data_IF_634684160841
#
_entry.id   IF_634684160841
#
_cell.length_a   1.000
_cell.length_b   1.000
_cell.length_c   1.000
_cell.angle_alpha   90.00
_cell.angle_beta   90.00
_cell.angle_gamma   90.00
#
_symmetry.space_group_name_H-M   'P 1'
#
loop_
_entity.id
_entity.type
_entity.pdbx_description
1 polymer ?
#
# COMPACT_ATOMS: atom_id res chain seq x y z
N UNK A 1 27.60 -16.58 -38.87
CA UNK A 1 28.24 -15.86 -37.42
C UNK A 1 27.45 -14.67 -37.38
N UNK A 2 26.32 -14.32 -37.98
CA UNK A 2 25.33 -13.20 -37.63
C UNK A 2 24.47 -13.21 -36.54
N UNK A 3 24.12 -14.47 -36.16
CA UNK A 3 22.92 -14.51 -35.31
C UNK A 3 23.60 -14.15 -33.69
N UNK A 4 24.43 -14.71 -33.12
CA UNK A 4 25.21 -14.32 -31.91
C UNK A 4 25.27 -12.58 -31.51
N UNK A 5 25.31 -11.88 -32.54
CA UNK A 5 26.27 -10.28 -32.08
C UNK A 5 25.09 -9.71 -32.01
N UNK A 6 23.61 -9.87 -32.26
CA UNK A 6 22.30 -9.29 -31.99
C UNK A 6 21.86 -9.20 -30.54
N UNK A 7 22.08 -11.06 -30.05
CA UNK A 7 21.70 -11.21 -28.84
C UNK A 7 22.63 -10.87 -27.39
N UNK A 8 24.08 -10.97 -27.49
CA UNK A 8 24.42 -10.02 -27.07
C UNK A 8 24.69 -8.51 -27.09
N UNK A 9 24.22 -7.62 -27.72
CA UNK A 9 23.89 -6.08 -27.55
C UNK A 9 22.81 -6.38 -27.06
N UNK A 10 21.67 -7.16 -27.49
CA UNK A 10 20.69 -7.35 -26.52
C UNK A 10 20.67 -7.37 -25.31
N UNK A 11 21.71 -8.47 -24.71
CA UNK A 11 22.09 -8.37 -23.12
C UNK A 11 22.59 -7.50 -22.67
N UNK A 12 23.85 -6.55 -23.30
CA UNK A 12 23.97 -5.43 -22.79
C UNK A 12 23.51 -4.37 -22.78
N UNK A 13 22.44 -4.10 -23.55
CA UNK A 13 21.71 -3.38 -23.18
C UNK A 13 20.61 -3.31 -22.07
N UNK A 14 20.37 -5.09 -22.11
CA UNK A 14 19.89 -5.20 -20.98
C UNK A 14 20.82 -5.21 -19.76
N UNK A 15 21.99 -5.66 -19.74
CA UNK A 15 22.77 -5.69 -18.22
C UNK A 15 22.99 -4.03 -17.94
N UNK A 16 22.60 -2.63 -19.21
CA UNK A 16 23.33 -1.26 -18.91
C UNK A 16 22.12 -0.64 -18.26
N UNK A 17 20.53 -1.30 -18.65
CA UNK A 17 19.72 -0.92 -17.73
C UNK A 17 19.22 -1.18 -16.68
N UNK A 18 19.71 -2.36 -16.20
CA UNK A 18 19.76 -2.47 -14.90
C UNK A 18 20.84 -2.20 -13.67
N UNK A 19 21.75 -1.06 -14.72
CA UNK A 19 22.96 -0.12 -13.69
C UNK A 19 22.61 0.75 -13.06
N UNK A 20 21.76 1.56 -13.03
CA UNK A 20 21.33 2.60 -12.15
C UNK A 20 20.34 3.15 -11.11
N UNK A 21 20.04 2.48 -10.65
CA UNK A 21 19.06 1.70 -9.84
C UNK A 21 19.58 0.89 -8.26
N UNK A 22 20.72 1.83 -7.82
CA UNK A 22 21.44 1.57 -6.32
C UNK A 22 21.60 2.58 -5.51
N UNK A 23 20.90 3.52 -5.11
CA UNK A 23 21.11 4.15 -3.74
C UNK A 23 20.02 3.94 -2.96
N UNK A 24 20.12 3.39 -2.13
CA UNK A 24 19.51 3.40 -0.33
C UNK A 24 17.90 2.56 -0.80
N UNK A 25 17.22 1.10 0.06
CA UNK A 25 17.65 1.32 1.47
C UNK A 25 18.08 -0.07 1.63
N UNK A 26 19.17 -0.52 2.75
CA UNK A 26 19.17 -1.83 2.92
C UNK A 26 18.40 -2.35 4.01
N UNK A 27 17.36 -3.22 3.40
CA UNK A 27 16.30 -3.94 4.85
C UNK A 27 17.64 -4.81 5.19
N UNK A 28 18.07 -5.45 6.02
CA UNK A 28 18.43 -6.79 6.31
C UNK A 28 17.70 -7.71 6.81
N UNK A 29 17.94 -8.93 6.36
CA UNK A 29 17.41 -10.07 6.37
C UNK A 29 16.84 -10.22 7.74
N UNK A 30 15.50 -10.44 7.58
CA UNK A 30 15.13 -11.50 9.22
C UNK A 30 14.95 -12.71 8.64
N UNK A 31 16.04 -13.95 8.55
CA UNK A 31 16.17 -14.84 8.46
C UNK A 31 15.61 -15.93 9.90
N UNK A 32 14.05 -16.08 9.53
CA UNK A 32 14.33 -17.10 10.69
C UNK A 32 14.95 -18.79 11.10
N UNK A 33 15.29 -18.69 11.59
CA UNK A 33 16.21 -20.32 11.74
C UNK A 33 15.68 -20.96 12.76
N UNK A 34 15.12 -21.95 12.74
CA UNK A 34 15.63 -23.15 13.38
C UNK A 34 16.59 -23.78 13.68
N UNK A 35 16.80 -24.13 15.00
CA UNK A 35 17.70 -25.32 15.36
C UNK A 35 18.23 -24.99 16.90
N UNK A 36 17.73 -25.92 17.93
CA UNK A 36 18.14 -26.14 19.04
C UNK A 36 19.33 -27.06 19.36
N UNK A 37 20.22 -27.03 20.33
CA UNK A 37 21.05 -25.65 21.06
C UNK A 37 22.43 -26.26 21.33
N UNK A 38 23.40 -24.97 20.80
CA UNK A 38 24.85 -25.63 21.85
C UNK A 38 25.15 -24.14 22.30
N UNK A 39 25.34 -24.55 23.77
CA UNK A 39 26.30 -23.64 24.72
C UNK A 39 27.05 -23.48 24.13
N UNK A 40 27.31 -22.13 23.53
CA UNK A 40 28.64 -21.16 23.88
C UNK A 40 28.57 -19.89 24.09
N UNK A 41 29.27 -19.47 25.50
CA UNK A 41 29.19 -18.25 25.27
C UNK A 41 30.30 -17.56 24.99
N UNK A 42 30.08 -16.40 23.44
CA UNK A 42 30.88 -15.46 23.39
C UNK A 42 30.28 -14.38 22.64
N UNK A 43 30.30 -13.19 23.46
CA UNK A 43 30.77 -11.91 22.77
C UNK A 43 29.80 -11.32 21.52
N UNK A 44 29.18 -10.69 21.82
CA UNK A 44 28.91 -9.60 21.10
C UNK A 44 29.76 -8.34 20.06
N UNK A 45 29.51 -8.97 18.81
CA UNK A 45 30.46 -7.79 17.77
C UNK A 45 29.10 -7.81 16.74
N UNK A 46 28.71 -6.06 16.99
CA UNK A 46 28.26 -5.55 15.80
C UNK A 46 28.78 -5.30 14.20
N UNK A 47 28.29 -5.41 13.06
CA UNK A 47 28.59 -5.21 11.85
C UNK A 47 29.85 -4.02 12.08
N UNK A 48 30.98 -4.27 11.57
CA UNK A 48 32.21 -3.16 11.16
C UNK A 48 32.06 -2.63 9.61
N UNK A 49 30.60 -1.96 9.57
CA UNK A 49 30.60 -0.39 9.17
C UNK A 49 28.98 0.06 9.06
N UNK A 50 29.40 1.16 10.03
CA UNK A 50 28.22 1.86 10.64
C UNK A 50 28.55 3.11 10.76
N UNK A 51 27.68 4.31 10.39
CA UNK A 51 27.99 5.92 10.50
C UNK A 51 27.72 5.68 12.16
N UNK A 52 28.51 7.46 12.38
CA UNK A 52 28.53 7.07 14.12
C UNK A 52 26.78 7.56 15.08
N UNK A 53 25.72 7.34 13.88
CA UNK A 53 24.38 7.18 14.10
C UNK A 53 23.17 6.17 14.01
N UNK A 54 23.93 5.41 13.48
CA UNK A 54 22.78 4.20 13.60
C UNK A 54 22.88 3.35 14.61
N UNK A 55 22.17 3.52 15.88
CA UNK A 55 21.43 2.85 16.92
C UNK A 55 20.91 1.78 16.36
N UNK A 56 21.41 0.35 17.07
CA UNK A 56 20.51 -1.30 16.71
C UNK A 56 19.94 -1.25 18.10
N UNK A 57 18.65 -2.08 18.12
CA UNK A 57 18.30 -2.55 19.08
C UNK A 57 17.69 -3.69 18.66
N UNK A 58 17.42 -4.56 19.50
CA UNK A 58 16.65 -6.43 19.62
C UNK A 58 15.77 -5.35 20.59
N UNK A 59 14.46 -6.50 20.02
CA UNK A 59 12.78 -5.84 20.18
C UNK A 59 12.55 -7.41 20.81
N UNK A 60 12.35 -6.99 21.76
CA UNK A 60 11.44 -8.96 22.57
C UNK A 60 10.22 -8.58 22.95
N UNK A 61 9.27 -9.30 22.44
CA UNK A 61 7.60 -8.80 22.99
C UNK A 61 7.70 -9.50 24.35
N UNK A 62 6.94 -8.76 24.92
CA UNK A 62 6.93 -9.43 26.48
C UNK A 62 5.72 -10.30 26.39
N UNK A 63 4.81 -10.30 25.54
CA UNK A 63 3.56 -11.06 25.45
C UNK A 63 4.22 -12.39 24.87
N UNK A 64 4.03 -13.78 25.46
CA UNK A 64 4.06 -14.68 24.46
C UNK A 64 3.32 -14.93 23.76
N UNK A 65 3.49 -15.66 22.22
CA UNK A 65 2.76 -15.96 21.50
C UNK A 65 2.23 -14.62 20.32
N UNK A 66 2.58 -13.65 20.98
CA UNK A 66 2.20 -12.35 20.19
C UNK A 66 3.04 -12.25 18.64
N UNK A 67 2.72 -12.67 17.95
CA UNK A 67 3.72 -12.43 16.88
C UNK A 67 3.77 -11.12 15.75
N UNK A 68 5.07 -10.68 14.99
CA UNK A 68 5.12 -9.53 14.19
C UNK A 68 3.75 -9.86 12.94
N UNK A 69 2.87 -8.90 12.88
CA UNK A 69 2.15 -9.02 11.32
C UNK A 69 2.58 -7.59 9.89
N UNK A 70 2.65 -6.65 10.73
CA UNK A 70 3.19 -5.26 9.62
C UNK A 70 4.09 -4.02 10.62
N UNK A 71 4.23 -3.58 9.92
CA UNK A 71 5.06 -2.39 10.66
C UNK A 71 4.97 -0.93 9.94
N UNK A 72 4.98 0.00 10.04
CA UNK A 72 4.91 1.32 9.37
C UNK A 72 6.08 2.39 10.28
N UNK A 73 6.70 3.22 8.95
CA UNK A 73 7.59 4.20 9.45
C UNK A 73 7.41 5.25 9.60
N UNK A 74 7.38 5.89 10.62
CA UNK A 74 7.03 7.54 10.83
C UNK A 74 8.23 8.64 10.14
N UNK A 75 7.97 9.29 9.65
CA UNK A 75 8.94 10.52 9.37
C UNK A 75 10.11 11.24 9.96
N UNK A 76 9.50 11.09 11.93
CA UNK A 76 10.49 11.07 12.77
C UNK A 76 11.89 9.96 13.05
N UNK A 77 11.29 9.12 12.20
CA UNK A 77 12.22 7.34 12.99
C UNK A 77 11.55 6.40 13.94
N UNK A 78 10.40 6.83 14.09
CA UNK A 78 9.09 6.14 15.07
C UNK A 78 8.94 4.83 14.45
N UNK A 79 9.25 3.58 14.95
CA UNK A 79 8.92 2.44 13.96
C UNK A 79 7.39 1.91 14.71
N UNK A 80 6.24 1.90 14.26
CA UNK A 80 4.86 1.52 14.48
C UNK A 80 5.04 -0.39 13.88
N UNK A 81 4.68 -1.06 15.24
CA UNK A 81 4.93 -2.42 14.62
C UNK A 81 3.33 -2.96 15.22
N UNK A 82 2.65 -3.17 14.17
CA UNK A 82 1.20 -4.14 14.66
C UNK A 82 1.76 -5.52 14.85
N UNK A 83 1.24 -5.87 15.63
CA UNK A 83 1.47 -7.39 16.35
C UNK A 83 -0.11 -8.61 16.30
N UNK A 84 -0.40 -9.45 16.60
CA UNK A 84 -1.43 -10.38 16.69
C UNK A 84 -1.14 -11.42 17.22
N UNK A 85 -2.33 -12.64 17.65
CA UNK A 85 -2.61 -14.26 17.77
C UNK A 85 -2.70 -14.61 16.89
N UNK A 86 -1.71 -15.87 16.16
CA UNK A 86 -2.18 -15.91 15.08
C UNK A 86 -2.98 -17.39 15.54
N UNK A 87 -4.02 -17.85 15.19
CA UNK A 87 -4.88 -18.90 15.67
C UNK A 87 -4.13 -20.33 14.72
N UNK A 88 -3.73 -21.19 15.78
CA UNK A 88 -2.88 -22.66 15.36
C UNK A 88 -3.36 -23.30 14.01
N UNK A 89 -5.48 -23.82 14.25
CA UNK A 89 -6.31 -24.12 13.44
C UNK A 89 -6.51 -23.42 12.30
N UNK A 90 -6.62 -22.22 12.04
CA UNK A 90 -6.53 -21.25 10.92
C UNK A 90 -5.19 -20.16 10.77
N UNK A 91 -4.51 -20.39 10.24
CA UNK A 91 -3.15 -19.52 10.60
C UNK A 91 -3.44 -18.59 9.76
N UNK A 92 -4.56 -18.16 8.66
CA UNK A 92 -5.42 -17.22 8.11
C UNK A 92 -6.00 -16.32 9.00
N UNK A 93 -6.13 -16.51 9.57
CA UNK A 93 -7.24 -16.15 10.77
C UNK A 93 -6.43 -15.51 12.12
N UNK A 94 -6.60 -14.46 12.38
CA UNK A 94 -6.61 -13.63 13.71
C UNK A 94 -7.34 -13.81 15.04
N UNK A 95 -7.18 -14.63 16.10
CA UNK A 95 -7.78 -14.76 17.25
C UNK A 95 -7.54 -13.45 18.28
N UNK A 96 -8.20 -12.40 18.15
CA UNK A 96 -7.80 -11.48 19.06
C UNK A 96 -8.97 -10.34 19.08
N UNK A 97 -9.64 -10.11 20.33
CA UNK A 97 -10.25 -8.84 20.43
C UNK A 97 -9.61 -7.86 20.84
N UNK A 98 -8.43 -8.10 20.42
CA UNK A 98 -7.29 -7.22 20.99
C UNK A 98 -6.27 -6.15 19.82
N UNK A 99 -5.95 -5.16 19.49
CA UNK A 99 -5.62 -4.52 18.44
C UNK A 99 -4.14 -4.33 19.00
N UNK A 100 -3.12 -5.07 19.10
CA UNK A 100 -1.67 -4.57 19.85
C UNK A 100 -0.93 -3.79 18.82
N UNK A 101 -0.32 -2.79 19.39
CA UNK A 101 0.48 -1.59 18.68
C UNK A 101 1.89 -1.46 19.16
N UNK A 102 2.97 -1.18 19.07
CA UNK A 102 3.95 -0.65 19.21
C UNK A 102 4.24 0.32 18.86
N UNK A 103 5.06 1.25 19.19
CA UNK A 103 6.21 2.62 18.65
C UNK A 103 7.26 2.14 19.44
N UNK A 104 8.43 2.17 18.98
CA UNK A 104 9.62 2.29 18.81
C UNK A 104 10.09 3.45 18.04
N UNK A 105 10.79 4.46 19.19
CA UNK A 105 11.10 5.31 19.16
C UNK A 105 12.57 5.43 18.69
N UNK A 106 13.40 6.07 17.98
CA UNK A 106 14.60 6.35 18.28
C UNK A 106 15.37 6.42 19.26
N UNK A 107 15.36 6.74 20.26
CA UNK A 107 15.76 6.47 21.03
C UNK A 107 15.92 4.72 21.77
N UNK A 108 14.91 3.67 21.44
CA UNK A 108 14.49 2.76 22.03
C UNK A 108 13.28 2.74 23.42
N UNK A 109 12.50 3.80 22.81
CA UNK A 109 12.12 3.95 24.10
C UNK A 109 10.61 3.27 23.29
N UNK A 110 10.00 2.74 24.42
CA UNK A 110 8.32 2.02 23.42
C UNK A 110 7.42 2.41 24.66
N UNK A 111 6.24 2.48 23.46
CA UNK A 111 5.18 3.16 23.97
C UNK A 111 4.23 1.58 23.21
N UNK A 112 3.29 0.84 24.32
CA UNK A 112 2.38 -0.05 24.40
C UNK A 112 1.21 0.66 23.65
N UNK A 113 0.67 0.13 22.65
CA UNK A 113 -0.89 0.74 22.69
C UNK A 113 -1.55 -0.63 22.03
N UNK A 114 -2.45 -0.73 23.16
CA UNK A 114 -3.37 -1.67 23.08
C UNK A 114 -5.16 -1.63 23.47
N UNK A 115 -5.65 -1.90 22.44
CA UNK A 115 -6.82 -1.77 21.81
C UNK A 115 -7.78 -2.62 22.90
N UNK A 116 -8.55 -2.52 23.65
CA UNK A 116 -9.98 -3.46 24.33
C UNK A 116 -10.88 -2.84 23.36
N UNK A 117 -10.97 -4.01 21.50
CA UNK A 117 -12.52 -3.12 20.90
C UNK A 117 -12.61 -4.39 19.87
N UNK A 118 -13.51 -5.52 20.23
CA UNK A 118 -14.06 -6.21 19.27
C UNK A 118 -14.58 -6.03 17.92
N UNK A 119 -13.68 -6.43 17.51
CA UNK A 119 -14.05 -6.44 16.29
C UNK A 119 -15.21 -7.95 15.45
N UNK A 120 -16.07 -7.29 14.66
CA UNK A 120 -16.95 -8.21 13.98
C UNK A 120 -16.47 -9.73 13.60
N UNK A 121 -16.64 -10.81 14.02
CA UNK A 121 -16.17 -12.10 13.53
C UNK A 121 -16.09 -12.17 11.95
N UNK A 122 -16.59 -11.29 11.09
CA UNK A 122 -16.19 -11.53 9.66
C UNK A 122 -14.97 -10.44 9.09
N UNK A 123 -14.31 -9.95 10.07
CA UNK A 123 -12.97 -9.01 10.22
C UNK A 123 -12.23 -9.87 10.51
N UNK A 124 -12.42 -10.55 11.75
CA UNK A 124 -10.96 -12.00 12.45
C UNK A 124 -10.81 -12.51 11.33
N UNK A 125 -11.28 -12.76 10.34
CA UNK A 125 -10.43 -14.13 9.58
C UNK A 125 -12.01 -13.95 8.17
N UNK A 126 -11.72 -13.80 6.89
CA UNK A 126 -10.12 -13.57 6.45
C UNK A 126 -10.01 -12.04 6.56
N UNK A 127 -8.42 -11.59 6.85
CA UNK A 127 -7.67 -10.09 7.06
C UNK A 127 -8.10 -9.56 6.05
N UNK A 128 -9.01 -8.42 6.39
CA UNK A 128 -9.85 -7.33 5.50
C UNK A 128 -9.10 -6.13 6.61
N UNK A 129 -8.26 -5.92 7.67
CA UNK A 129 -7.99 -4.84 8.25
C UNK A 129 -5.98 -4.60 7.77
N UNK A 130 -6.12 -3.24 8.05
CA UNK A 130 -5.26 -2.47 7.98
C UNK A 130 -4.86 -1.30 8.69
N UNK A 131 -4.07 -0.41 8.98
CA UNK A 131 -3.78 0.81 10.01
C UNK A 131 -2.69 2.00 8.87
N UNK A 132 -3.55 2.93 9.72
CA UNK A 132 -2.65 4.39 8.94
C UNK A 132 -2.26 4.83 10.08
N UNK A 133 -1.07 5.57 10.43
CA UNK A 133 -0.86 6.19 11.34
C UNK A 133 -1.24 8.16 10.50
N UNK A 134 -2.06 8.58 11.70
CA UNK A 134 -2.42 10.00 11.25
C UNK A 134 -1.75 11.40 11.78
N UNK A 135 -2.25 12.18 11.75
CA UNK A 135 -1.81 13.72 12.61
C UNK A 135 -2.19 13.62 13.54
N UNK A 136 -1.48 14.43 15.38
CA UNK A 136 -1.74 14.55 16.31
C UNK A 136 -1.60 13.52 17.46
N UNK A 137 -1.07 12.04 16.50
CA UNK A 137 -1.08 11.05 17.81
C UNK A 137 -2.27 10.00 17.45
N UNK A 138 -3.22 10.27 16.48
CA UNK A 138 -4.15 9.31 16.12
C UNK A 138 -3.95 8.38 15.35
N UNK A 139 -4.56 7.41 15.30
CA UNK A 139 -4.25 5.72 14.27
C UNK A 139 -5.53 5.94 13.75
N UNK A 140 -5.84 5.37 12.57
CA UNK A 140 -6.97 4.82 12.05
C UNK A 140 -6.87 3.42 11.65
N UNK A 141 -7.39 2.51 12.28
CA UNK A 141 -7.79 1.31 12.06
C UNK A 141 -8.91 0.76 10.97
N UNK A 142 -8.46 0.39 9.79
CA UNK A 142 -9.51 0.56 9.01
C UNK A 142 -9.65 -0.95 9.30
N UNK A 143 -10.82 -1.10 8.57
CA UNK A 143 -11.93 -3.06 8.86
C UNK A 143 -12.92 -3.18 7.99
N UNK A 144 -13.32 -4.12 7.46
CA UNK A 144 -14.37 -4.52 6.85
C UNK A 144 -15.64 -4.62 8.03
N UNK A 145 -16.42 -3.73 7.69
CA UNK A 145 -17.86 -4.55 8.35
C UNK A 145 -19.16 -5.17 7.67
N UNK A 146 -20.13 -5.99 8.18
CA UNK A 146 -21.10 -6.22 7.44
C UNK A 146 -22.34 -5.12 8.47
N UNK A 147 -23.37 -4.63 7.70
CA UNK A 147 -24.44 -4.27 8.32
C UNK A 147 -25.73 -4.68 7.73
N UNK A 148 -26.57 -5.41 8.16
CA UNK A 148 -27.38 -5.87 7.39
C UNK A 148 -27.51 -6.99 6.28
N UNK A 149 -26.17 -7.20 5.88
CA UNK A 149 -25.21 -8.02 4.88
C UNK A 149 -24.80 -7.09 3.84
N UNK A 150 -24.82 -5.80 3.71
CA UNK A 150 -24.33 -4.89 3.05
C UNK A 150 -22.48 -4.61 3.84
N UNK A 151 -21.33 -5.19 3.11
CA UNK A 151 -20.02 -5.21 3.63
C UNK A 151 -19.78 -3.17 3.02
N UNK A 152 -19.21 -2.56 3.93
CA UNK A 152 -18.50 -1.84 3.96
C UNK A 152 -16.98 -1.38 4.50
N UNK A 153 -16.59 -0.76 4.00
CA UNK A 153 -15.04 0.08 4.79
C UNK A 153 -15.25 0.46 6.45
N UNK A 154 -14.63 0.44 7.40
CA UNK A 154 -15.06 1.33 8.20
C UNK A 154 -13.15 1.61 8.93
N UNK A 155 -13.43 2.77 9.36
CA UNK A 155 -12.33 3.45 10.22
C UNK A 155 -12.73 3.32 11.71
N UNK A 156 -11.85 3.02 12.58
CA UNK A 156 -12.10 3.18 13.73
C UNK A 156 -10.62 4.04 14.32
N UNK A 157 -11.03 5.13 14.68
CA UNK A 157 -9.69 5.98 14.96
C UNK A 157 -9.29 6.21 16.36
N UNK A 158 -8.04 6.40 16.76
CA UNK A 158 -7.54 5.67 18.39
C UNK A 158 -6.54 6.74 18.42
N UNK A 159 -6.51 7.06 20.00
CA UNK A 159 -5.02 7.96 19.91
C UNK A 159 -3.96 7.07 20.32
N UNK A 160 -3.37 7.50 20.97
CA UNK A 160 -1.72 6.82 21.51
C UNK A 160 -2.05 6.27 22.75
N UNK A 161 -3.18 6.60 24.07
CA UNK A 161 -3.33 6.18 24.83
C UNK A 161 -5.00 4.89 24.70
N UNK A 162 -4.66 4.85 23.77
CA UNK A 162 -5.95 3.68 23.21
C UNK A 162 -7.38 3.73 23.40
N UNK A 163 -7.37 5.57 23.33
CA UNK A 163 -8.52 5.83 23.50
C UNK A 163 -9.42 5.84 22.52
N UNK A 164 -10.85 5.35 22.06
CA UNK A 164 -11.34 5.25 20.90
C UNK A 164 -12.48 6.71 20.61
N UNK A 165 -11.98 6.90 19.98
CA UNK A 165 -12.21 8.73 19.68
C UNK A 165 -13.73 8.52 18.68
N UNK A 166 -13.71 8.32 17.65
CA UNK A 166 -14.87 7.85 16.60
C UNK A 166 -14.57 6.39 15.79
N UNK A 167 -15.32 6.44 15.32
CA UNK A 167 -15.54 4.88 14.07
C UNK A 167 -16.68 5.62 12.51
N UNK A 168 -15.87 6.08 11.88
CA UNK A 168 -16.64 6.18 10.35
C UNK A 168 -16.59 5.63 8.96
N UNK A 169 -17.73 5.60 8.37
CA UNK A 169 -17.82 4.77 7.44
C UNK A 169 -17.22 5.28 6.33
N UNK A 170 -15.93 4.75 5.70
CA UNK A 170 -15.14 5.07 4.70
C UNK A 170 -15.62 4.35 3.12
N UNK A 171 -16.07 3.81 2.99
CA UNK A 171 -16.95 3.33 1.47
C UNK A 171 -17.17 1.96 1.55
N UNK A 172 -17.40 1.53 0.03
CA UNK A 172 -17.10 0.67 -0.41
C UNK A 172 -16.32 -0.39 0.07
N UNK A 173 -16.38 -1.74 0.17
CA UNK A 173 -14.84 -2.68 0.25
C UNK A 173 -14.50 -2.67 -0.79
N UNK A 174 -14.41 -2.03 -2.21
CA UNK A 174 -13.66 -2.06 -2.81
C UNK A 174 -13.36 -0.56 -3.12
N UNK A 175 -13.40 0.51 -2.57
CA UNK A 175 -12.74 1.54 -2.44
C UNK A 175 -11.03 1.54 -1.91
N UNK A 176 -10.54 1.94 -2.60
CA UNK A 176 -8.93 1.82 -2.07
C UNK A 176 -8.67 3.46 -0.64
N UNK A 177 -8.29 3.05 0.21
CA UNK A 177 -7.96 4.20 1.04
C UNK A 177 -6.03 4.04 0.91
N UNK A 178 -5.46 5.32 0.60
CA UNK A 178 -4.24 4.75 0.73
C UNK A 178 -3.98 6.45 1.63
N UNK A 179 -3.02 6.12 2.48
CA UNK A 179 -2.20 7.44 3.15
C UNK A 179 -1.46 8.17 2.53
N UNK A 180 -2.07 9.77 2.46
CA UNK A 180 -1.28 10.83 1.60
C UNK A 180 0.25 10.57 2.31
N UNK A 181 0.91 10.74 1.46
CA UNK A 181 2.78 10.31 1.62
C UNK A 181 3.28 11.47 2.45
N UNK A 182 2.32 12.32 3.06
CA UNK A 182 2.68 12.91 4.20
C UNK A 182 2.07 12.59 5.31
N UNK A 183 2.44 11.86 6.69
CA UNK A 183 1.53 11.86 7.61
C UNK A 183 0.48 13.07 7.86
N UNK A 184 1.17 14.23 7.79
CA UNK A 184 0.84 14.99 8.75
C UNK A 184 -0.73 16.05 7.52
N UNK A 185 -1.14 15.15 6.61
CA UNK A 185 -2.02 15.48 5.45
C UNK A 185 -3.26 14.45 5.49
N UNK A 186 -3.16 13.31 6.38
CA UNK A 186 -4.18 12.30 6.63
C UNK A 186 -4.28 11.19 5.56
N UNK A 187 -5.03 10.83 4.83
CA UNK A 187 -5.59 9.61 3.53
C UNK A 187 -6.74 10.23 2.44
N UNK A 188 -6.45 9.55 1.26
CA UNK A 188 -7.58 10.08 0.19
C UNK A 188 -7.91 8.51 0.17
N UNK A 189 -9.62 8.94 -0.14
CA UNK A 189 -10.34 7.66 -0.39
C UNK A 189 -10.47 7.98 -2.28
N UNK A 190 -10.55 6.46 -2.94
CA UNK A 190 -10.26 6.42 -4.11
C UNK A 190 -11.60 5.36 -4.37
N UNK A 191 -12.69 5.87 -4.94
CA UNK A 191 -13.73 4.99 -5.55
C UNK A 191 -13.48 3.66 -6.29
N UNK A 192 -14.01 2.95 -5.72
CA UNK A 192 -14.01 1.65 -7.44
C UNK A 192 -14.80 2.31 -8.46
N UNK A 193 -13.85 2.38 -9.87
CA UNK A 193 -13.89 2.88 -11.05
C UNK A 193 -15.28 2.40 -11.82
N UNK A 194 -15.78 2.91 -12.18
CA UNK A 194 -16.98 2.97 -12.86
C UNK A 194 -16.38 1.92 -14.16
N UNK A 195 -17.27 1.48 -15.07
CA UNK A 195 -17.24 0.88 -16.05
C UNK A 195 -17.02 2.02 -17.12
N UNK A 196 -17.18 3.06 -17.45
CA UNK A 196 -16.60 4.30 -17.90
C UNK A 196 -15.20 4.99 -17.51
N UNK A 197 -14.37 4.07 -16.80
CA UNK A 197 -13.52 4.60 -16.30
C UNK A 197 -13.17 6.21 -15.94
N UNK A 198 -14.55 6.25 -15.00
CA UNK A 198 -14.32 7.75 -14.16
C UNK A 198 -14.06 7.04 -12.74
N UNK A 199 -13.35 8.10 -12.05
CA UNK A 199 -12.68 7.64 -10.65
C UNK A 199 -12.92 8.90 -10.04
N UNK A 200 -13.70 8.72 -8.68
CA UNK A 200 -13.76 9.87 -7.99
C UNK A 200 -12.94 9.32 -6.96
N UNK A 201 -12.22 10.77 -6.10
CA UNK A 201 -11.37 10.59 -5.01
C UNK A 201 -11.87 11.87 -4.26
N UNK A 202 -11.52 11.53 -2.66
CA UNK A 202 -11.61 12.17 -1.48
C UNK A 202 -10.34 12.36 -0.61
N UNK A 203 -10.26 13.74 -0.29
CA UNK A 203 -8.90 13.87 0.38
C UNK A 203 -9.55 13.71 1.94
N UNK A 204 -9.28 13.32 2.85
CA UNK A 204 -9.59 13.11 4.37
C UNK A 204 -8.61 13.66 5.19
N UNK A 205 -8.97 13.99 6.29
CA UNK A 205 -8.00 14.56 7.31
C UNK A 205 -8.81 14.62 9.05
N UNK A 206 -7.73 13.95 9.41
CA UNK A 206 -8.26 13.92 11.17
C UNK A 206 -8.12 15.25 11.46
N UNK A 207 -8.61 16.32 11.82
CA UNK A 207 -8.19 17.70 12.61
C UNK A 207 -8.38 17.44 13.98
N UNK A 208 -7.64 18.15 14.90
CA UNK A 208 -7.29 18.50 16.37
C UNK A 208 -8.67 17.47 17.11
N UNK A 209 -9.55 17.38 16.94
CA UNK A 209 -10.47 16.35 18.03
C UNK A 209 -10.78 15.25 17.30
N UNK A 210 -10.11 14.08 16.36
CA UNK A 210 -10.55 13.21 15.65
C UNK A 210 -11.85 12.94 14.88
N UNK A 211 -11.88 14.39 15.23
CA UNK A 211 -13.66 14.42 13.61
C UNK A 211 -12.48 14.36 12.32
N UNK A 212 -13.09 13.06 11.39
CA UNK A 212 -12.43 13.32 10.14
C UNK A 212 -13.22 14.64 9.47
N UNK A 213 -12.35 15.07 8.76
CA UNK A 213 -12.96 16.10 7.52
C UNK A 213 -13.01 15.99 6.39
N UNK A 214 -13.54 16.28 5.19
CA UNK A 214 -13.08 16.32 3.83
C UNK A 214 -12.56 17.40 3.55
N UNK A 215 -11.23 17.20 2.95
CA UNK A 215 -10.68 18.87 2.65
C UNK A 215 -10.77 19.20 0.97
N UNK A 216 -11.13 18.30 0.31
CA UNK A 216 -11.25 18.28 -1.20
C UNK A 216 -11.59 16.89 -2.02
N UNK A 217 -12.42 17.27 -2.84
CA UNK A 217 -12.68 15.82 -4.02
C UNK A 217 -12.83 16.34 -5.20
N UNK A 218 -12.85 15.48 -5.96
CA UNK A 218 -12.93 15.73 -7.22
C UNK A 218 -12.99 14.32 -8.34
N UNK A 219 -12.89 14.39 -9.79
CA UNK A 219 -13.24 13.30 -10.21
C UNK A 219 -12.22 13.39 -11.66
N UNK A 220 -11.73 12.81 -11.91
CA UNK A 220 -11.30 12.48 -13.36
C UNK A 220 -11.42 11.16 -14.01
N UNK A 221 -11.60 10.60 -15.81
CA UNK A 221 -11.77 9.89 -16.02
C UNK A 221 -10.85 9.71 -17.69
N UNK A 222 -10.64 8.51 -17.78
CA UNK A 222 -9.69 8.50 -19.17
C UNK A 222 -10.59 8.41 -20.53
N UNK A 223 -9.42 9.61 -21.38
CA UNK A 223 -10.60 9.80 -22.89
C UNK A 223 -10.00 9.11 -23.72
N UNK A 224 -11.34 8.64 -24.45
CA UNK A 224 -11.39 8.04 -25.80
C UNK A 224 -12.22 6.62 -25.76
N UNK A 225 -12.96 6.54 -24.78
CA UNK A 225 -13.58 4.79 -24.73
C UNK A 225 -14.72 4.28 -25.53
N UNK A 226 -15.10 5.48 -26.07
CA UNK A 226 -16.07 4.79 -27.35
C UNK A 226 -15.54 3.89 -28.09
N UNK A 227 -13.75 3.27 -28.20
CA UNK A 227 -13.05 2.32 -29.10
C UNK A 227 -12.49 1.43 -28.19
N UNK A 228 -12.53 1.90 -26.97
CA UNK A 228 -12.06 1.03 -25.39
C UNK A 228 -12.73 0.64 -24.41
N UNK A 229 -12.54 -0.75 -24.25
CA UNK A 229 -13.03 -1.13 -23.21
C UNK A 229 -11.94 -1.05 -21.95
N UNK A 230 -12.37 -0.14 -20.92
CA UNK A 230 -11.46 -0.66 -19.40
C UNK A 230 -11.75 -1.77 -18.95
N UNK A 231 -10.23 -1.99 -18.47
CA UNK A 231 -9.93 -4.13 -18.25
C UNK A 231 -9.66 -3.68 -16.72
N UNK A 232 -8.71 -2.71 -16.34
CA UNK A 232 -8.38 -2.89 -15.03
C UNK A 232 -7.43 -1.40 -14.73
N UNK A 233 -7.29 -1.20 -12.93
CA UNK A 233 -6.61 0.24 -12.62
C UNK A 233 -5.82 -0.52 -11.66
N UNK A 234 -4.95 0.83 -11.32
CA UNK A 234 -4.08 0.59 -9.73
C UNK A 234 -4.01 2.21 -9.68
N UNK A 235 -3.58 1.92 -8.36
CA UNK A 235 -3.07 3.30 -7.56
C UNK A 235 -1.43 3.31 -7.06
N UNK A 236 -0.86 4.45 -6.43
CA UNK A 236 0.55 4.10 -6.25
C UNK A 236 1.07 5.78 -5.63
N UNK A 237 1.51 5.67 -4.32
CA UNK A 237 2.11 6.56 -3.83
C UNK A 237 3.15 7.41 -4.39
N UNK A 238 2.94 8.85 -4.44
CA UNK A 238 4.17 9.77 -5.54
C UNK A 238 5.27 10.32 -4.37
N UNK A 239 6.28 10.84 -5.06
CA UNK A 239 7.54 11.02 -4.11
C UNK A 239 7.19 12.27 -3.40
N UNK A 240 6.40 13.67 -3.72
CA UNK A 240 5.70 14.27 -3.01
C UNK A 240 4.52 13.92 -2.12
N UNK A 241 4.48 13.02 -2.01
CA UNK A 241 3.02 13.01 -1.13
C UNK A 241 1.48 12.61 -1.60
N UNK A 242 1.51 13.14 -3.49
CA UNK A 242 0.63 12.65 -3.95
C UNK A 242 0.13 11.17 -4.22
N UNK A 243 -0.63 11.31 -5.19
CA UNK A 243 -1.50 9.67 -5.64
C UNK A 243 -0.89 9.83 -7.25
N UNK A 244 -0.87 8.77 -7.73
CA UNK A 244 -0.36 8.11 -9.05
C UNK A 244 -1.64 7.31 -9.53
N UNK A 245 -2.20 7.68 -10.62
CA UNK A 245 -3.63 6.64 -10.67
C UNK A 245 -2.94 5.88 -12.22
N UNK A 246 -3.66 4.68 -12.50
CA UNK A 246 -3.13 4.07 -13.67
C UNK A 246 -4.58 3.47 -14.50
N UNK A 247 -4.95 3.51 -15.96
CA UNK A 247 -6.20 2.85 -16.49
C UNK A 247 -5.21 1.85 -17.64
N UNK A 248 -6.15 0.56 -17.15
CA UNK A 248 -5.75 -0.35 -18.55
C UNK A 248 -6.95 0.01 -19.61
N UNK A 249 -6.95 0.14 -20.27
CA UNK A 249 -7.81 -0.13 -21.66
C UNK A 249 -7.67 -1.01 -23.15
N UNK A 250 -8.32 -1.72 -23.09
CA UNK A 250 -7.99 -3.16 -24.32
C UNK A 250 -9.62 -2.11 -25.56
N UNK A 251 -8.33 -2.39 -26.98
CA UNK A 251 -9.26 -1.79 -27.97
C UNK A 251 -10.80 -2.76 -28.08
N UNK A 252 -11.83 -2.10 -28.50
CA UNK A 252 -13.20 -2.81 -28.78
C UNK A 252 -13.33 -3.76 -30.19
N UNK A 253 -13.26 -5.47 -30.24
CA UNK A 253 -13.29 -5.70 -31.11
C UNK A 253 -14.25 -6.05 -31.66
N UNK A 254 -15.39 -5.43 -31.12
CA UNK A 254 -16.98 -6.00 -31.24
C UNK A 254 -17.12 -4.82 -32.44
N UNK A 255 -17.30 -4.61 -33.10
CA UNK A 255 -17.55 -3.72 -34.29
C UNK A 255 -16.85 -3.87 -36.09
N UNK A 256 -17.58 -4.00 -37.03
CA UNK A 256 -17.46 -4.41 -38.23
C UNK A 256 -16.30 -5.18 -38.99
N UNK A 257 -16.22 -5.96 -39.64
CA UNK A 257 -14.74 -7.02 -40.19
C UNK A 257 -13.64 -6.10 -40.14
N UNK A 258 -12.85 -6.27 -38.92
CA UNK A 258 -11.51 -5.82 -38.84
C UNK A 258 -10.79 -6.20 -40.30
N UNK A 259 -10.62 -4.96 -41.20
CA UNK A 259 -9.10 -5.21 -42.22
C UNK A 259 -8.34 -4.81 -41.44
N UNK A 260 -7.40 -5.73 -41.37
CA UNK A 260 -6.24 -5.57 -40.50
C UNK A 260 -5.29 -3.81 -40.39
N UNK A 261 -5.76 -3.49 -40.05
CA UNK A 261 -5.26 -1.98 -39.75
C UNK A 261 -3.88 -2.28 -38.71
N UNK A 262 -2.22 -2.16 -39.58
CA UNK A 262 -1.62 -2.57 -38.54
C UNK A 262 -1.50 -1.43 -37.62
N UNK A 263 -1.91 -0.30 -37.53
CA UNK A 263 -1.71 1.05 -36.70
C UNK A 263 -2.83 0.75 -35.56
N UNK A 264 -3.86 -0.17 -35.07
CA UNK A 264 -4.76 -0.63 -34.64
C UNK A 264 -3.61 -0.84 -32.91
N UNK A 265 -3.90 0.39 -31.55
CA UNK A 265 -3.49 -0.29 -30.47
C UNK A 265 -4.32 -0.96 -29.88
N UNK A 266 -3.90 -2.27 -29.42
CA UNK A 266 -4.59 -3.16 -28.74
C UNK A 266 -4.68 -2.64 -27.30
N UNK A 267 -3.67 -2.10 -26.52
CA UNK A 267 -3.50 -2.24 -25.27
C UNK A 267 -3.88 0.03 -25.57
N UNK A 268 -3.91 0.45 -24.24
CA UNK A 268 -3.50 1.47 -23.94
C UNK A 268 -3.69 1.41 -22.40
N UNK A 269 -2.48 2.22 -21.63
CA UNK A 269 -1.97 2.63 -20.44
C UNK A 269 -2.29 4.37 -20.13
N UNK A 270 -2.95 4.78 -19.62
CA UNK A 270 -3.20 6.13 -18.92
C UNK A 270 -2.53 6.04 -17.81
N UNK A 271 -2.16 7.49 -17.45
CA UNK A 271 -1.34 7.82 -15.74
C UNK A 271 -2.10 8.95 -15.46
N UNK A 272 -2.79 9.16 -14.74
CA UNK A 272 -3.00 10.49 -14.09
C UNK A 272 -2.80 10.90 -12.72
N UNK A 273 -1.98 12.02 -12.23
CA UNK A 273 -1.55 12.22 -10.86
C UNK A 273 -2.04 13.15 -9.86
N UNK A 274 -2.69 13.51 -8.92
CA UNK A 274 -3.35 13.74 -7.98
C UNK A 274 -1.87 14.51 -7.09
N UNK A 275 -1.54 15.81 -7.51
CA UNK A 275 -0.12 16.33 -6.52
C UNK A 275 -0.18 16.71 -5.38
N UNK A 276 0.69 16.89 -4.74
CA UNK A 276 0.76 17.27 -3.04
C UNK A 276 0.05 19.13 -3.30
N UNK A 277 -0.83 19.23 -2.55
CA UNK A 277 -1.32 20.12 -2.49
C UNK A 277 -1.79 21.00 -3.83
N UNK A 278 -2.70 20.35 -4.21
CA UNK A 278 -3.87 19.82 -5.68
C UNK A 278 -4.98 19.15 -5.29
N UNK A 279 -5.86 20.01 -5.70
CA UNK A 279 -7.35 19.77 -5.98
C UNK A 279 -8.02 19.43 -6.67
N UNK A 280 -7.00 19.11 -8.07
CA UNK A 280 -7.34 19.11 -9.75
C UNK A 280 -6.03 17.77 -10.06
N UNK A 281 -6.94 16.58 -10.23
CA UNK A 281 -6.38 15.39 -10.75
C UNK A 281 -5.26 15.99 -12.50
N UNK A 282 -4.31 15.18 -12.56
CA UNK A 282 -3.85 16.01 -14.27
C UNK A 282 -4.81 15.50 -15.31
N UNK A 283 -4.62 15.84 -16.55
CA UNK A 283 -5.56 14.86 -17.48
C UNK A 283 -4.66 13.48 -17.72
N UNK A 284 -5.21 12.67 -17.59
CA UNK A 284 -4.47 11.41 -18.19
C UNK A 284 -3.71 11.63 -18.72
N UNK A 285 -2.28 10.55 -18.78
CA UNK A 285 -1.31 10.81 -20.30
C UNK A 285 -1.00 9.49 -20.26
N UNK A 286 -0.72 9.16 -21.81
CA UNK A 286 -0.58 7.87 -22.85
C UNK A 286 1.17 7.08 -21.94
N UNK A 287 0.89 6.59 -21.23
CA UNK A 287 2.26 6.05 -21.01
C UNK A 287 3.05 4.54 -21.68
N UNK A 288 2.08 4.19 -22.24
CA UNK A 288 2.32 2.83 -22.88
C UNK A 288 0.96 2.32 -23.72
N UNK A 289 1.40 1.95 -24.95
CA UNK A 289 0.61 1.34 -26.28
C UNK A 289 1.30 0.65 -26.48
N UNK A 290 0.56 -0.18 -27.62
CA UNK A 290 1.21 -1.83 -28.21
C UNK A 290 -0.03 -1.86 -29.65
N UNK A 291 0.62 -2.34 -30.34
CA UNK A 291 -0.05 -2.79 -31.79
C UNK A 291 -0.22 -4.72 -31.54
N UNK A 292 0.58 -5.21 -30.69
CA UNK A 292 0.46 -6.04 -30.90
C UNK A 292 -0.63 -7.03 -29.60
N UNK A 293 -1.27 -8.00 -30.19
CA UNK A 293 -2.63 -8.56 -29.66
C UNK A 293 -2.32 -9.28 -28.47
N UNK A 294 -1.59 -8.51 -27.19
CA UNK A 294 -1.69 -9.34 -26.30
C UNK A 294 -2.57 -10.15 -25.28
N UNK A 295 -2.19 -11.26 -24.86
CA UNK A 295 -3.60 -12.09 -24.20
C UNK A 295 -4.37 -11.61 -22.45
N UNK A 296 -2.89 -10.66 -22.25
CA UNK A 296 -2.70 -10.14 -20.73
C UNK A 296 -1.92 -8.80 -20.84
N UNK A 297 -2.08 -8.02 -19.45
CA UNK A 297 -0.64 -7.09 -18.97
C UNK A 297 -0.68 -7.71 -17.95
N UNK A 298 0.43 -7.63 -16.85
CA UNK A 298 0.62 -7.78 -16.07
C UNK A 298 1.92 -6.46 -15.68
N UNK A 299 1.37 -5.52 -14.63
CA UNK A 299 2.39 -4.83 -13.95
C UNK A 299 3.12 -5.39 -12.47
N UNK A 300 4.39 -5.38 -12.51
CA UNK A 300 4.99 -5.66 -11.43
C UNK A 300 5.50 -4.33 -10.97
N UNK A 301 5.48 -3.50 -9.85
CA UNK A 301 5.87 -2.98 -8.90
C UNK A 301 7.29 -3.20 -8.62
N UNK A 302 8.21 -2.31 -9.04
CA UNK A 302 9.74 -3.21 -8.59
C UNK A 302 10.18 -1.78 -7.27
N UNK A 303 10.10 -2.81 -5.88
CA UNK A 303 10.38 -2.54 -4.80
C UNK A 303 11.72 -2.41 -4.73
#
# INVERSE_FOLDING_TARGET
MLKMFNLAKMLTIFIYLTSICCFFVTSQNVLSRDILPQNVSSLNTPPQDTSPQDIWYIYEEPIEGLKLYDTRTLKDGTLMIWMAFYDEEDPSCMLSPYFYLRLIERTGRITYINLNYTFTPEVICPINMTFIPLSYNYIMIIYVKSDNGVKGKYGLIINYDSEIISEIYLGNVNDYIIESGRLEKGFIRIEENDKKGIVAWNWLSTLTTGKVVELGSGEFSVPNLLSYTFVNSFNFDLIDGGIGYAYILKYDEMGSSVTNDPNIQYWKIYVSFLREGTYSPTTPSLVYQTTTKLNSLAFKSCF
#
